data_IF_009972445762
#
_entry.id   IF_009972445762
#
_cell.length_a   1.000
_cell.length_b   1.000
_cell.length_c   1.000
_cell.angle_alpha   90.00
_cell.angle_beta   90.00
_cell.angle_gamma   90.00
#
_symmetry.space_group_name_H-M   'P 1'
#
loop_
_entity.id
_entity.type
_entity.pdbx_description
1 polymer ?
#
# COMPACT_ATOMS: atom_id res chain seq x y z
N UNK A 1 -2.02 -15.73 6.20
CA UNK A 1 -1.17 -14.98 6.45
C UNK A 1 -0.85 -13.52 5.96
N UNK A 2 -0.60 -12.30 6.87
CA UNK A 2 -0.21 -11.43 6.15
C UNK A 2 0.88 -10.71 6.56
N UNK A 3 1.35 -9.71 5.44
CA UNK A 3 2.67 -9.53 5.45
C UNK A 3 2.96 -8.22 4.86
N UNK A 4 3.72 -7.32 5.53
CA UNK A 4 4.27 -6.15 5.07
C UNK A 4 5.43 -5.54 4.37
N UNK A 5 5.35 -4.99 3.45
CA UNK A 5 6.86 -4.61 2.64
C UNK A 5 7.25 -3.20 2.12
N UNK A 6 8.40 -2.93 2.65
CA UNK A 6 8.77 -1.41 2.47
C UNK A 6 10.26 -1.26 1.56
N UNK A 7 9.71 -0.72 0.95
CA UNK A 7 11.59 -0.04 -0.13
C UNK A 7 11.41 1.20 0.27
N UNK A 8 12.40 2.08 0.06
CA UNK A 8 12.93 3.43 -0.03
C UNK A 8 14.12 3.42 -1.41
N UNK A 9 13.66 4.74 -2.22
CA UNK A 9 14.17 4.99 -3.18
C UNK A 9 13.69 6.46 -3.72
N UNK A 10 13.93 7.19 -5.08
CA UNK A 10 14.11 8.24 -5.35
C UNK A 10 12.85 8.25 -6.16
N UNK A 11 12.01 7.73 -6.46
CA UNK A 11 10.64 7.91 -6.45
C UNK A 11 9.39 6.71 -6.44
N UNK A 12 8.95 7.05 -5.38
CA UNK A 12 7.90 6.12 -4.50
C UNK A 12 6.62 5.40 -5.87
N UNK A 13 6.35 6.01 -6.45
CA UNK A 13 5.22 5.39 -7.52
C UNK A 13 5.45 4.36 -8.27
N UNK A 14 7.26 4.72 -9.17
CA UNK A 14 7.65 3.60 -9.71
C UNK A 14 8.08 2.50 -9.18
N UNK A 15 8.37 2.73 -7.39
CA UNK A 15 8.86 1.68 -6.85
C UNK A 15 7.72 0.18 -6.11
N UNK A 16 6.58 1.06 -6.51
CA UNK A 16 5.17 0.35 -5.28
C UNK A 16 5.04 -0.64 -6.85
N UNK A 17 5.14 -0.89 -7.99
CA UNK A 17 5.33 -1.75 -8.93
C UNK A 17 5.98 -3.04 -8.51
N UNK A 18 7.42 -2.56 -8.94
CA UNK A 18 8.49 -3.23 -8.69
C UNK A 18 8.67 -4.55 -7.07
N UNK A 19 7.81 -3.55 -5.75
CA UNK A 19 8.13 -3.86 -4.64
C UNK A 19 6.60 -5.14 -4.83
N UNK A 20 5.81 -4.60 -5.19
CA UNK A 20 4.52 -6.22 -5.50
C UNK A 20 4.55 -7.03 -6.32
N UNK A 21 5.83 -7.12 -7.09
CA UNK A 21 6.14 -8.29 -7.58
C UNK A 21 7.34 -8.64 -7.03
N UNK A 22 8.06 -8.34 -6.00
CA UNK A 22 8.94 -8.61 -5.31
C UNK A 22 7.72 -9.68 -3.93
N UNK A 23 7.05 -8.82 -3.38
CA UNK A 23 6.53 -8.93 -2.24
C UNK A 23 5.52 -10.74 -2.64
N UNK A 24 5.01 -10.90 -3.62
CA UNK A 24 4.41 -11.62 -4.24
C UNK A 24 5.41 -13.22 -4.60
N UNK A 25 6.08 -12.69 -5.67
CA UNK A 25 7.58 -14.09 -4.68
C UNK A 25 7.76 -14.12 -4.00
N UNK A 26 8.19 -13.24 -3.17
CA UNK A 26 8.67 -13.69 -1.57
C UNK A 26 7.66 -14.30 -0.89
N UNK A 27 6.28 -13.92 -0.55
CA UNK A 27 5.31 -14.21 -0.02
C UNK A 27 5.00 -16.10 -0.62
N UNK A 28 4.30 -15.70 -1.92
CA UNK A 28 3.85 -16.69 -2.08
C UNK A 28 4.32 -17.62 -3.47
N UNK A 29 5.63 -17.17 -3.62
CA UNK A 29 6.52 -18.12 -4.52
C UNK A 29 6.35 -17.52 -5.63
N UNK A 30 5.35 -16.57 -6.34
CA UNK A 30 5.12 -16.41 -7.55
C UNK A 30 4.56 -15.02 -8.14
N UNK A 31 4.81 -14.70 -9.16
CA UNK A 31 3.82 -13.22 -9.55
C UNK A 31 3.06 -13.46 -9.89
N UNK A 32 1.74 -12.87 -9.71
CA UNK A 32 0.44 -13.24 -10.38
C UNK A 32 0.60 -12.89 -12.36
N UNK A 33 0.14 -14.17 -12.30
CA UNK A 33 -0.24 -14.49 -13.32
C UNK A 33 -1.21 -13.89 -14.47
N UNK A 34 -1.86 -13.17 -13.55
CA UNK A 34 -3.31 -12.28 -14.38
C UNK A 34 -2.39 -10.59 -13.80
N UNK A 35 -3.14 -9.80 -14.93
CA UNK A 35 -3.37 -8.83 -14.28
C UNK A 35 -3.65 -8.24 -13.70
N UNK A 36 -3.69 -7.26 -12.75
CA UNK A 36 -4.13 -6.91 -11.59
C UNK A 36 -5.32 -5.94 -11.97
N UNK A 37 -6.82 -5.63 -11.18
CA UNK A 37 -7.79 -5.78 -11.78
C UNK A 37 -7.92 -4.37 -10.58
N UNK A 38 -9.01 -3.43 -10.83
CA UNK A 38 -9.31 -2.38 -10.00
C UNK A 38 -10.58 -1.89 -9.74
N UNK A 39 -10.44 -1.72 -8.48
CA UNK A 39 -12.11 -1.16 -8.18
C UNK A 39 -12.35 -0.03 -8.19
N UNK A 40 -14.02 0.61 -8.64
CA UNK A 40 -14.63 1.91 -8.96
C UNK A 40 -13.63 2.90 -8.74
N UNK A 41 -12.87 2.94 -7.20
CA UNK A 41 -12.29 4.10 -6.77
C UNK A 41 -10.73 3.98 -6.98
N UNK A 42 -10.32 3.10 -8.04
CA UNK A 42 -9.17 3.00 -8.51
C UNK A 42 -8.37 1.76 -7.14
N UNK A 43 -8.80 1.73 -6.44
CA UNK A 43 -7.72 0.41 -5.54
C UNK A 43 -7.94 -0.77 -6.81
N UNK A 44 -6.33 -1.26 -6.43
CA UNK A 44 -5.55 -2.72 -7.22
C UNK A 44 -6.64 -3.60 -6.18
N UNK A 45 -6.56 -4.34 -7.33
CA UNK A 45 -7.13 -5.91 -6.46
C UNK A 45 -6.61 -7.10 -7.87
N UNK A 46 -6.61 -8.48 -6.66
CA UNK A 46 -5.98 -9.26 -7.39
C UNK A 46 -7.11 -9.65 -8.51
N UNK A 47 -7.09 -10.75 -9.53
CA UNK A 47 -8.18 -11.47 -10.39
C UNK A 47 -8.62 -12.74 -9.67
N UNK A 48 -7.74 -13.41 -9.10
CA UNK A 48 -7.51 -14.32 -8.12
C UNK A 48 -8.29 -14.33 -6.75
N UNK A 49 -9.39 -14.64 -6.57
CA UNK A 49 -9.93 -14.61 -5.25
C UNK A 49 -9.38 -15.13 -4.30
N UNK A 50 -9.85 -15.07 -2.71
CA UNK A 50 -8.60 -14.92 -2.09
C UNK A 50 -7.84 -14.43 -1.44
N UNK A 51 -7.48 -13.46 -2.30
CA UNK A 51 -5.85 -12.65 -2.02
C UNK A 51 -6.64 -10.91 -2.14
N UNK A 52 -5.25 -10.40 -1.37
CA UNK A 52 -5.76 -9.02 -0.91
C UNK A 52 -4.02 -8.24 -1.04
N UNK A 53 -4.47 -7.02 -1.55
CA UNK A 53 -3.31 -6.08 -1.67
C UNK A 53 -3.62 -4.60 -1.37
N UNK A 54 -3.08 -3.94 -0.24
CA UNK A 54 -3.05 -2.46 -0.65
C UNK A 54 -1.68 -2.09 -0.81
N UNK A 55 -1.24 -0.82 -1.96
CA UNK A 55 -0.10 0.15 -1.85
C UNK A 55 -0.19 1.41 -1.30
N UNK A 56 0.74 1.97 -1.25
CA UNK A 56 1.01 2.93 -0.82
C UNK A 56 2.19 3.69 -0.85
N UNK A 57 2.27 4.80 -1.06
CA UNK A 57 3.93 5.82 -1.22
C UNK A 57 3.62 7.13 -1.14
N UNK A 58 4.72 7.86 -0.21
CA UNK A 58 4.74 9.16 0.04
C UNK A 58 6.27 9.29 -0.09
N UNK A 59 6.53 10.11 -1.23
CA UNK A 59 7.66 10.88 -1.99
C UNK A 59 8.96 9.31 -2.24
N UNK A 60 9.70 9.55 -1.97
CA UNK A 60 11.02 8.29 -1.97
C UNK A 60 10.75 6.51 -1.26
N UNK A 61 9.40 6.84 -0.49
CA UNK A 61 9.01 5.28 0.35
C UNK A 61 7.46 4.70 -0.82
N UNK A 62 7.94 2.94 -0.63
CA UNK A 62 6.72 2.39 -1.32
C UNK A 62 5.98 1.44 -0.20
N UNK A 63 5.17 0.78 -0.05
CA UNK A 63 4.63 0.11 0.71
C UNK A 63 4.23 -0.64 0.24
N UNK A 64 3.45 -2.28 0.38
CA UNK A 64 2.89 -3.37 0.20
C UNK A 64 2.36 -3.84 0.89
N UNK A 65 1.17 -4.22 1.48
CA UNK A 65 0.44 -5.25 2.17
C UNK A 65 -0.21 -6.54 0.96
N UNK A 66 -0.17 -7.51 1.53
CA UNK A 66 -0.57 -8.84 0.79
C UNK A 66 -1.26 -9.70 2.13
N UNK A 67 -2.15 -9.98 1.76
CA UNK A 67 -2.97 -10.99 2.74
C UNK A 67 -3.86 -11.88 1.77
N UNK A 68 -3.62 -13.43 2.56
CA UNK A 68 -4.67 -14.32 2.21
C UNK A 68 -5.70 -15.18 3.11
N UNK A 69 -5.67 -14.12 4.24
CA UNK A 69 -6.80 -14.49 5.31
C UNK A 69 -7.81 -13.39 4.96
N UNK A 70 -7.95 -12.30 4.33
CA UNK A 70 -9.31 -11.42 4.67
C UNK A 70 -8.31 -9.85 3.90
N UNK A 71 -9.38 -8.52 3.56
CA UNK A 71 -8.89 -7.23 3.18
C UNK A 71 -8.19 -6.84 4.02
N UNK A 72 -6.87 -5.97 3.54
CA UNK A 72 -5.95 -5.12 4.16
C UNK A 72 -5.58 -3.90 3.38
N UNK A 73 -5.70 -2.83 4.20
CA UNK A 73 -4.75 -1.63 4.21
C UNK A 73 -3.69 -1.20 4.86
N UNK A 74 -2.87 -0.33 3.77
CA UNK A 74 -1.27 -0.03 4.46
C UNK A 74 -1.36 2.16 3.80
N UNK A 75 -1.29 2.07 4.87
CA UNK A 75 0.01 4.14 4.34
C UNK A 75 0.87 4.12 4.99
N UNK A 76 1.48 4.85 3.98
CA UNK A 76 3.13 5.54 4.53
C UNK A 76 2.84 7.26 3.64
N UNK A 77 2.97 7.61 5.24
CA UNK A 77 2.90 9.26 4.84
C UNK A 77 4.68 9.81 5.30
N UNK A 78 5.54 10.59 4.55
CA UNK A 78 6.54 10.99 5.14
C UNK A 78 6.33 12.38 6.16
N UNK A 79 6.56 12.14 7.49
CA UNK A 79 6.30 13.02 8.57
C UNK A 79 7.05 15.04 7.93
N UNK A 80 6.22 15.91 7.51
CA UNK A 80 6.67 17.01 7.11
C UNK A 80 5.87 17.96 7.93
N UNK A 81 6.80 19.39 8.41
CA UNK A 81 5.56 20.29 8.80
C UNK A 81 4.38 20.39 8.30
N UNK A 82 2.74 20.83 8.74
CA UNK A 82 1.56 20.79 8.50
C UNK A 82 1.81 21.96 7.45
N UNK A 83 1.68 22.26 6.16
CA UNK A 83 1.50 23.76 5.76
C UNK A 83 0.09 24.21 6.61
N UNK A 84 0.15 25.39 6.56
CA UNK A 84 -0.63 26.34 7.30
C UNK A 84 -2.48 26.17 6.39
N UNK A 85 -2.48 25.76 5.68
CA UNK A 85 -3.71 25.31 4.88
C UNK A 85 -4.16 24.09 5.07
N UNK A 86 -3.54 23.15 5.21
CA UNK A 86 -4.00 22.26 5.90
C UNK A 86 -5.26 22.18 6.91
N UNK A 87 -6.57 21.27 6.06
CA UNK A 87 -7.80 22.08 6.68
C UNK A 87 -8.09 21.14 8.37
N UNK A 88 -8.36 21.78 9.26
CA UNK A 88 -8.90 21.47 10.70
C UNK A 88 -9.41 20.28 11.34
N UNK A 89 -9.52 19.45 10.13
CA UNK A 89 -10.21 17.86 9.96
C UNK A 89 -8.58 17.14 10.49
N UNK A 90 -8.29 17.20 11.30
CA UNK A 90 -7.45 16.48 12.16
C UNK A 90 -8.50 15.60 13.07
N UNK A 91 -8.29 14.17 13.37
CA UNK A 91 -9.46 12.82 14.03
C UNK A 91 -9.70 13.94 15.35
N UNK A 92 -10.78 13.23 16.00
CA UNK A 92 -11.22 14.06 16.64
C UNK A 92 -10.26 13.71 17.75
N UNK A 93 -10.36 14.42 19.01
CA UNK A 93 -9.20 14.91 20.02
C UNK A 93 -8.85 13.61 20.81
N UNK A 94 -10.04 12.43 20.87
CA UNK A 94 -9.86 10.89 20.78
C UNK A 94 -8.76 10.15 20.54
N UNK A 95 -8.26 10.83 19.30
CA UNK A 95 -7.46 9.99 18.36
C UNK A 95 -5.70 10.14 18.56
N UNK A 96 -5.73 11.03 19.79
CA UNK A 96 -4.64 12.05 19.73
C UNK A 96 -3.63 11.21 21.45
N UNK A 97 -4.29 10.22 21.76
CA UNK A 97 -3.65 10.18 22.97
C UNK A 97 -2.80 8.63 22.91
#
# INVERSE_FOLDING_TARGET
>A
MTAVYGVAGQEGRTLTRALLTYACTHLWGAVPSQPLTYSPRGKPLFAQPGRWLSLSHSGGLAVCALSDCGPVGVDVELVRPHRPSLPRYAPAPEALA
#
